data_IF_037844023498
#
_entry.id   IF_037844023498
#
_cell.length_a   1.000
_cell.length_b   1.000
_cell.length_c   1.000
_cell.angle_alpha   90.00
_cell.angle_beta   90.00
_cell.angle_gamma   90.00
#
_symmetry.space_group_name_H-M   'P 1'
#
loop_
_entity.id
_entity.type
_entity.pdbx_description
1 polymer ?
#
# COMPACT_ATOMS: atom_id res chain seq x y z
N UNK A 1 10.39 -0.96 11.12
CA UNK A 1 11.13 0.43 10.72
C UNK A 1 12.43 0.05 10.42
N UNK A 2 12.88 0.33 8.86
CA UNK A 2 14.21 0.82 8.58
C UNK A 2 14.92 1.93 8.54
N UNK A 3 15.69 2.73 9.45
CA UNK A 3 16.04 3.76 9.51
C UNK A 3 14.85 4.99 9.82
N UNK A 4 14.34 4.12 10.41
CA UNK A 4 13.06 5.44 11.08
C UNK A 4 11.88 5.40 9.92
N UNK A 5 12.34 4.76 8.78
CA UNK A 5 10.85 4.70 7.81
C UNK A 5 10.05 3.35 8.22
N UNK A 6 8.47 3.48 7.55
CA UNK A 6 7.65 2.56 7.54
C UNK A 6 8.23 1.61 6.64
N UNK A 7 8.51 0.42 6.49
CA UNK A 7 9.15 0.04 5.35
C UNK A 7 8.41 -1.35 5.13
N UNK A 8 8.10 -2.04 3.97
CA UNK A 8 7.38 -3.20 3.65
C UNK A 8 8.83 -4.66 3.43
N UNK A 9 8.96 -5.42 3.89
CA UNK A 9 9.79 -6.52 3.45
C UNK A 9 8.92 -7.79 3.09
N UNK A 10 9.13 -8.45 1.96
CA UNK A 10 8.57 -10.01 2.09
C UNK A 10 8.68 -10.66 2.80
N UNK A 11 7.59 -11.61 3.21
CA UNK A 11 7.84 -12.62 4.06
C UNK A 11 7.75 -14.01 3.27
N UNK A 12 8.48 -14.67 4.05
CA UNK A 12 8.67 -16.26 3.08
C UNK A 12 9.77 -17.29 2.60
N UNK A 13 9.46 -18.26 1.84
CA UNK A 13 11.03 -19.37 1.58
C UNK A 13 11.89 -18.57 0.48
N UNK A 14 12.60 -19.10 0.41
CA UNK A 14 13.65 -18.53 -0.85
C UNK A 14 12.82 -18.50 -1.74
N UNK A 15 12.35 -19.78 -2.32
CA UNK A 15 11.44 -19.63 -3.73
C UNK A 15 9.92 -18.94 -3.71
N UNK A 16 9.81 -18.76 -2.16
CA UNK A 16 8.04 -17.92 -2.66
C UNK A 16 7.78 -16.83 -1.95
N UNK A 17 9.49 -15.80 -1.99
CA UNK A 17 9.59 -14.79 -1.76
C UNK A 17 9.69 -13.65 -2.96
N UNK A 18 8.30 -12.75 -3.29
CA UNK A 18 8.29 -11.95 -4.22
C UNK A 18 9.71 -11.02 -4.35
N UNK A 19 10.26 -10.66 -5.67
CA UNK A 19 11.24 -9.33 -5.57
C UNK A 19 10.63 -8.26 -6.00
N UNK A 20 9.37 -8.49 -6.71
CA UNK A 20 8.55 -6.67 -7.01
C UNK A 20 6.90 -7.29 -7.03
N UNK A 21 6.15 -6.03 -7.37
CA UNK A 21 5.20 -5.87 -7.05
C UNK A 21 4.33 -4.93 -8.05
N UNK A 22 3.64 -5.02 -8.31
CA UNK A 22 2.75 -4.21 -9.14
C UNK A 22 1.01 -3.28 -8.62
N UNK A 23 0.61 -3.30 -7.39
CA UNK A 23 -0.28 -3.22 -6.80
C UNK A 23 0.48 -2.33 -5.16
N UNK A 24 0.00 -1.88 -5.03
CA UNK A 24 0.12 -1.68 -2.84
C UNK A 24 -0.97 -0.77 -2.90
N UNK A 25 -1.79 -1.06 -1.46
CA UNK A 25 -3.12 -0.63 -1.19
C UNK A 25 -3.21 -0.70 0.10
N UNK A 26 -2.93 0.17 0.98
CA UNK A 26 -2.67 0.66 2.42
C UNK A 26 -4.14 1.53 3.02
N UNK A 27 -5.33 0.35 3.72
CA UNK A 27 -6.16 1.24 3.90
C UNK A 27 -6.66 1.20 5.69
N UNK A 28 -7.57 1.80 6.44
CA UNK A 28 -8.41 1.30 7.36
C UNK A 28 -9.89 1.19 7.31
N UNK A 29 -9.97 -0.28 7.03
CA UNK A 29 -11.29 -0.49 7.69
C UNK A 29 -12.19 -0.12 8.44
N UNK A 30 -11.96 0.18 9.90
CA UNK A 30 -12.80 0.80 11.23
C UNK A 30 -11.73 2.22 12.09
N UNK A 31 -10.47 2.89 11.20
CA UNK A 31 -10.03 3.96 11.50
C UNK A 31 -10.99 5.35 10.67
N UNK A 32 -10.17 6.20 11.35
CA UNK A 32 -10.27 7.87 10.91
C UNK A 32 -10.17 7.80 9.05
N UNK A 33 -11.28 8.26 8.56
CA UNK A 33 -10.94 8.86 7.17
C UNK A 33 -9.76 9.65 6.71
N UNK A 34 -8.59 9.37 5.82
CA UNK A 34 -7.63 10.58 5.30
C UNK A 34 -8.49 11.36 4.65
N UNK A 35 -7.84 12.60 4.84
CA UNK A 35 -7.79 13.98 4.23
C UNK A 35 -7.90 13.20 2.56
N UNK A 36 -8.52 13.52 1.36
CA UNK A 36 -8.32 13.58 0.27
C UNK A 36 -7.84 14.90 -0.45
N UNK A 37 -6.79 14.84 -1.00
CA UNK A 37 -6.18 15.73 -1.89
C UNK A 37 -6.16 15.61 -3.12
N UNK A 38 -5.70 16.64 -4.15
CA UNK A 38 -6.29 16.55 -5.75
C UNK A 38 -5.52 15.58 -6.52
N UNK A 39 -6.43 14.40 -7.24
CA UNK A 39 -6.16 13.90 -7.83
C UNK A 39 -6.43 12.04 -7.57
N UNK A 40 -6.59 12.40 -6.06
CA UNK A 40 -7.11 10.89 -5.12
C UNK A 40 -8.84 10.66 -5.78
N UNK A 41 -8.76 9.09 -5.53
CA UNK A 41 -9.61 8.86 -6.17
C UNK A 41 -11.10 8.63 -5.02
N UNK A 42 -12.21 9.47 -4.89
CA UNK A 42 -12.74 9.81 -3.46
C UNK A 42 -13.63 9.06 -3.06
N UNK A 43 -13.78 7.79 -4.21
CA UNK A 43 -14.43 6.33 -3.72
C UNK A 43 -13.32 5.80 -2.85
N UNK A 44 -12.42 5.62 -2.58
CA UNK A 44 -10.99 5.15 -2.07
C UNK A 44 -11.19 5.57 -0.70
N UNK A 45 -10.96 6.92 -0.78
CA UNK A 45 -10.61 7.81 0.32
C UNK A 45 -12.07 7.54 1.01
N UNK A 46 -12.88 7.25 1.24
CA UNK A 46 -14.21 7.11 1.37
C UNK A 46 -14.40 5.74 1.85
N UNK A 47 -13.54 4.95 1.78
CA UNK A 47 -13.44 3.16 1.92
C UNK A 47 -12.23 3.01 2.60
N UNK A 48 -11.45 4.46 3.42
CA UNK A 48 -10.84 4.20 4.10
C UNK A 48 -9.16 4.17 3.22
N UNK A 49 -8.91 4.54 1.88
CA UNK A 49 -7.49 3.87 1.58
C UNK A 49 -6.41 5.29 2.44
N UNK A 50 -5.58 4.81 2.87
CA UNK A 50 -4.58 6.22 2.79
C UNK A 50 -3.06 6.31 1.42
N UNK A 51 -2.95 5.23 0.91
CA UNK A 51 -2.32 4.71 -0.24
C UNK A 51 -2.58 3.73 -0.73
N UNK A 52 -2.64 3.92 -2.08
CA UNK A 52 -3.12 2.99 -3.23
C UNK A 52 -2.62 3.45 -4.48
N UNK A 53 -1.72 2.33 -5.23
CA UNK A 53 -1.67 2.27 -6.62
C UNK A 53 -1.84 1.30 -7.63
N UNK A 54 -2.22 1.27 -8.29
CA UNK A 54 -2.16 0.15 -9.41
C UNK A 54 -1.54 0.26 -10.66
N UNK A 55 -0.61 -0.47 -11.28
CA UNK A 55 -0.04 -0.43 -12.31
C UNK A 55 0.56 -0.86 -13.45
N UNK A 56 0.76 -0.31 -14.30
CA UNK A 56 0.58 -1.62 -15.59
C UNK A 56 2.12 -2.15 -15.37
N UNK A 57 2.11 -3.39 -15.09
CA UNK A 57 3.59 -3.86 -14.66
C UNK A 57 3.89 -4.32 -13.23
N UNK A 58 4.93 -4.68 -12.73
CA UNK A 58 5.88 -5.03 -11.64
C UNK A 58 6.67 -4.58 -11.90
N UNK A 59 7.54 -3.68 -12.23
CA UNK A 59 8.82 -2.63 -11.94
C UNK A 59 9.00 -2.55 -10.68
N UNK A 60 8.38 -2.44 -9.77
CA UNK A 60 8.55 -2.08 -8.09
C UNK A 60 9.22 -3.28 -7.47
N UNK A 61 10.40 -2.91 -6.81
CA UNK A 61 11.40 -4.02 -5.83
C UNK A 61 10.90 -3.78 -4.46
N UNK A 62 11.28 -4.83 -4.02
CA UNK A 62 11.07 -5.13 -2.06
C UNK A 62 12.62 -5.12 -2.10
N UNK A 63 12.94 -3.99 -0.75
CA UNK A 63 11.63 -3.74 0.28
C UNK A 63 11.49 -2.65 -0.23
N UNK A 64 10.42 -1.62 0.10
CA UNK A 64 9.75 -0.66 0.12
C UNK A 64 9.42 0.42 1.11
N UNK A 65 9.39 1.54 0.86
CA UNK A 65 8.91 2.27 1.76
C UNK A 65 7.51 2.91 1.54
N UNK A 66 6.99 3.13 2.76
CA UNK A 66 5.63 3.73 2.55
C UNK A 66 5.64 5.28 2.29
N UNK A 67 5.33 5.58 1.12
CA UNK A 67 4.55 6.56 0.43
C UNK A 67 5.83 6.69 -0.37
N UNK A 68 6.74 6.00 -0.84
CA UNK A 68 7.67 6.27 -2.05
C UNK A 68 7.08 6.23 -2.73
N UNK A 69 8.03 6.90 -3.79
CA UNK A 69 7.37 6.81 -5.71
C UNK A 69 7.52 5.92 -6.40
N UNK A 70 6.42 5.33 -7.14
CA UNK A 70 6.65 4.26 -7.73
C UNK A 70 6.86 3.84 -8.96
N UNK A 71 7.52 3.64 -9.56
CA UNK A 71 7.79 3.38 -11.09
C UNK A 71 6.87 2.69 -11.87
N UNK A 72 6.49 3.03 -13.03
CA UNK A 72 5.34 2.45 -14.41
C UNK A 72 4.46 3.36 -14.36
N UNK A 73 3.57 2.87 -15.29
CA UNK A 73 2.24 3.67 -15.70
C UNK A 73 1.30 3.19 -15.09
N UNK A 74 0.36 4.12 -14.48
CA UNK A 74 -1.10 3.69 -14.23
C UNK A 74 -2.02 2.45 -15.26
N UNK A 75 -2.41 1.77 -14.28
CA UNK A 75 -3.15 0.58 -15.18
C UNK A 75 -4.56 0.97 -15.68
N UNK A 76 -4.45 1.10 -16.84
CA UNK A 76 -5.74 1.42 -17.38
C UNK A 76 -7.05 1.16 -16.64
N UNK A 77 -8.06 2.32 -16.32
CA UNK A 77 -9.26 1.38 -15.70
C UNK A 77 -10.13 0.24 -16.27
N UNK A 78 -10.80 -0.64 -15.48
CA UNK A 78 -12.07 -1.33 -16.74
C UNK A 78 -13.05 -0.12 -16.83
N UNK A 79 -13.54 -0.12 -17.69
CA UNK A 79 -14.71 0.52 -17.80
C UNK A 79 -14.66 1.67 -18.65
N UNK A 80 -13.89 2.12 -19.23
CA UNK A 80 -13.51 3.94 -19.79
C UNK A 80 -13.36 4.73 -19.15
N UNK A 81 -12.38 4.54 -17.98
CA UNK A 81 -11.66 5.45 -17.50
C UNK A 81 -10.06 5.30 -18.09
N UNK A 82 -9.49 6.78 -18.14
CA UNK A 82 -8.25 6.57 -18.49
C UNK A 82 -7.11 5.96 -17.89
N UNK A 83 -7.35 6.46 -16.42
CA UNK A 83 -6.24 5.73 -15.08
C UNK A 83 -7.27 4.91 -14.33
N UNK A 84 -6.68 3.89 -13.11
CA UNK A 84 -7.37 2.77 -12.33
C UNK A 84 -7.63 4.41 -11.33
N UNK A 85 -8.86 4.52 -10.40
CA UNK A 85 -8.52 5.23 -9.01
C UNK A 85 -7.06 4.69 -8.23
N UNK A 86 -6.32 5.94 -7.59
CA UNK A 86 -5.40 6.09 -6.76
C UNK A 86 -5.42 6.84 -5.92
N UNK A 87 -4.51 6.31 -4.67
CA UNK A 87 -4.69 7.43 -3.72
C UNK A 87 -3.39 7.92 -3.26
N UNK A 88 -2.91 8.88 -3.17
CA UNK A 88 -1.84 9.12 -2.90
C UNK A 88 -1.50 9.50 -0.91
N UNK A 89 0.15 9.02 -1.14
CA UNK A 89 0.22 8.37 0.17
C UNK A 89 -0.25 9.45 1.21
N UNK A 90 -0.62 8.98 2.40
CA UNK A 90 -1.07 9.73 3.75
C UNK A 90 -0.75 9.58 4.75
N UNK A 91 -0.19 10.72 5.47
CA UNK A 91 0.17 10.98 7.38
C UNK A 91 -0.35 9.52 8.06
N UNK A 92 0.24 8.61 8.47
CA UNK A 92 -0.53 7.48 8.94
C UNK A 92 -0.64 7.98 10.31
N UNK A 93 -1.72 7.86 11.27
CA UNK A 93 -1.52 8.08 12.75
C UNK A 93 -0.95 6.58 13.86
N UNK A 94 -0.20 7.47 14.91
CA UNK A 94 -0.24 6.62 15.75
C UNK A 94 -1.46 5.96 16.41
N UNK A 95 -1.95 4.24 17.11
CA UNK A 95 -2.36 3.74 17.28
C UNK A 95 -3.90 3.48 16.65
N UNK A 96 -3.80 3.05 15.32
CA UNK A 96 -4.29 3.02 13.77
C UNK A 96 -4.23 1.91 13.46
N UNK A 97 -4.95 0.85 13.36
CA UNK A 97 -4.80 0.05 12.39
C UNK A 97 -4.75 -0.23 11.43
N UNK A 98 -4.22 -0.36 9.84
CA UNK A 98 -4.11 -0.46 8.92
C UNK A 98 -3.68 -1.64 8.91
N UNK A 99 -4.60 -2.10 7.27
CA UNK A 99 -3.86 -3.23 6.34
C UNK A 99 -3.12 -2.59 5.44
N UNK A 100 -1.99 -3.03 4.56
CA UNK A 100 -1.78 -3.61 3.49
C UNK A 100 -1.65 -4.45 2.68
N UNK A 101 -2.25 -4.56 1.66
CA UNK A 101 -2.34 -5.42 0.09
C UNK A 101 -1.32 -5.10 -0.51
N UNK A 102 -0.52 -6.20 -1.09
CA UNK A 102 0.08 -6.13 -1.86
C UNK A 102 0.09 -7.18 -3.27
N UNK A 103 0.04 -6.59 -4.35
CA UNK A 103 0.26 -7.71 -5.92
C UNK A 103 1.69 -7.92 -6.08
N UNK A 104 2.01 -9.08 -6.15
CA UNK A 104 2.97 -9.42 -6.70
C UNK A 104 3.13 -10.35 -8.63
N UNK A 105 3.98 -10.14 -9.03
CA UNK A 105 4.09 -11.47 -10.58
C UNK A 105 2.99 -12.27 -9.88
N UNK A 106 2.36 -12.80 -11.15
CA UNK A 106 2.18 -14.25 -10.73
C UNK A 106 1.10 -14.67 -10.30
N UNK A 107 0.05 -13.16 -9.83
CA UNK A 107 -0.67 -13.11 -9.17
C UNK A 107 -0.48 -13.73 -7.52
N UNK A 108 0.68 -13.24 -7.40
CA UNK A 108 1.19 -13.80 -5.70
C UNK A 108 0.60 -12.72 -4.85
N UNK A 109 -0.20 -12.68 -3.94
CA UNK A 109 -0.91 -11.65 -3.07
C UNK A 109 -0.08 -11.71 -1.62
N UNK A 110 0.05 -10.86 -1.26
CA UNK A 110 0.57 -10.39 -0.05
C UNK A 110 -0.26 -9.24 0.72
N UNK A 111 -0.26 -9.68 2.60
CA UNK A 111 -1.02 -8.34 3.32
C UNK A 111 -0.73 -8.88 4.51
N UNK A 112 -0.59 -7.65 5.49
CA UNK A 112 -0.36 -7.71 6.72
C UNK A 112 -1.58 -6.18 7.62
N UNK A 113 -2.10 -6.67 8.67
CA UNK A 113 -2.56 -5.91 9.28
C UNK A 113 -1.47 -5.13 10.69
N UNK A 114 -1.23 -4.18 10.78
CA UNK A 114 -0.23 -3.02 11.55
C UNK A 114 -0.72 -2.11 12.07
N UNK A 115 -0.35 -1.34 13.01
CA UNK A 115 -0.17 -0.39 14.03
C UNK A 115 0.78 0.01 14.13
N UNK A 116 0.95 1.68 14.12
CA UNK A 116 2.41 2.50 14.34
C UNK A 116 2.27 2.40 16.09
N UNK A 117 2.90 2.03 17.15
CA UNK A 117 2.54 2.48 18.39
C UNK A 117 2.68 3.63 18.63
N UNK A 118 2.86 5.21 18.17
CA UNK A 118 3.58 6.36 18.49
C UNK A 118 4.64 6.69 19.23
N UNK A 119 5.45 5.30 19.25
CA UNK A 119 7.46 5.42 19.93
C UNK A 119 8.12 5.25 18.34
N UNK A 120 7.24 5.13 17.58
CA UNK A 120 8.52 5.26 16.33
C UNK A 120 8.52 3.65 16.13
N UNK A 121 7.81 2.62 16.73
CA UNK A 121 7.92 1.16 16.19
C UNK A 121 6.41 0.56 15.61
N UNK A 122 6.18 0.03 15.31
CA UNK A 122 5.56 -0.91 14.13
C UNK A 122 5.20 -2.58 14.79
N UNK A 123 3.87 -2.13 15.19
CA UNK A 123 3.44 -3.68 15.83
C UNK A 123 2.82 -4.53 14.70
N UNK A 124 2.84 -5.70 14.15
CA UNK A 124 2.59 -6.62 13.35
C UNK A 124 1.59 -7.40 13.69
N UNK A 125 0.41 -7.76 13.47
CA UNK A 125 -0.76 -8.76 13.75
C UNK A 125 -0.95 -9.47 12.71
N UNK A 126 -0.24 -9.77 11.62
CA UNK A 126 -0.57 -11.04 10.41
C UNK A 126 -1.49 -10.50 9.69
N UNK A 127 -2.09 -11.10 8.94
CA UNK A 127 -3.45 -11.51 8.45
C UNK A 127 -4.57 -12.56 9.07
#
# INVERSE_FOLDING_TARGET
MIEGRLTFVPTGSWFSRPDRFCMVDVRTPRGPRAKAEAGDDPGQIANGAYWSYSLKGCENKFPFVYGQALNGTSAPARHGRAERPHVSAKPLSPNVVYEIHVLAPRSAHGGVRFVLDGKGHVKNFGL
#
